data_IF_328996456144
#
_entry.id   IF_328996456144
#
_cell.length_a   1.000
_cell.length_b   1.000
_cell.length_c   1.000
_cell.angle_alpha   90.00
_cell.angle_beta   90.00
_cell.angle_gamma   90.00
#
_symmetry.space_group_name_H-M   'P 1'
#
loop_
_entity.id
_entity.type
_entity.pdbx_description
1 polymer ?
#
# COMPACT_ATOMS: atom_id res chain seq x y z
N UNK A 1 24.63 20.21 11.15
CA UNK A 1 24.77 18.74 11.74
C UNK A 1 23.92 17.60 11.55
N UNK A 2 22.74 18.11 12.00
CA UNK A 2 21.44 17.48 11.90
C UNK A 2 20.83 16.74 10.14
N UNK A 3 21.08 17.83 9.07
CA UNK A 3 20.85 17.23 8.14
C UNK A 3 21.72 16.32 7.39
N UNK A 4 22.98 16.47 7.26
CA UNK A 4 24.16 15.03 7.29
C UNK A 4 23.41 13.69 7.72
N UNK A 5 22.74 13.60 9.06
CA UNK A 5 22.42 12.48 9.92
C UNK A 5 21.20 12.05 8.49
N UNK A 6 20.26 12.72 8.60
CA UNK A 6 19.27 12.87 7.39
C UNK A 6 19.41 12.40 6.11
N UNK A 7 20.54 12.97 5.28
CA UNK A 7 20.74 12.66 4.26
C UNK A 7 21.88 11.28 4.43
N UNK A 8 22.31 10.96 5.70
CA UNK A 8 22.95 9.27 5.69
C UNK A 8 21.64 8.41 5.83
N UNK A 9 20.86 8.52 6.63
CA UNK A 9 19.99 7.55 6.86
C UNK A 9 18.91 7.32 5.75
N UNK A 10 18.96 8.63 4.56
CA UNK A 10 18.53 8.42 3.14
C UNK A 10 19.43 7.27 2.16
N UNK A 11 20.13 7.53 2.37
CA UNK A 11 21.40 6.58 1.83
C UNK A 11 21.91 5.26 2.16
N UNK A 12 21.13 5.13 3.60
CA UNK A 12 21.29 3.53 4.11
C UNK A 12 20.08 2.78 4.40
N UNK A 13 18.49 3.11 3.59
CA UNK A 13 17.72 2.71 3.05
C UNK A 13 16.42 3.19 3.95
N UNK A 14 17.11 3.96 5.47
CA UNK A 14 15.87 3.69 6.17
C UNK A 14 15.02 4.24 5.73
N UNK A 15 14.73 5.30 5.42
CA UNK A 15 13.69 6.08 4.29
C UNK A 15 13.16 5.98 3.43
N UNK A 16 13.50 5.12 2.86
CA UNK A 16 12.50 3.82 1.53
C UNK A 16 11.63 2.93 2.22
N UNK A 17 12.33 2.30 3.56
CA UNK A 17 11.89 1.42 3.56
C UNK A 17 10.14 1.93 4.82
N UNK A 18 10.24 2.95 5.33
CA UNK A 18 9.38 3.30 5.85
C UNK A 18 8.11 3.44 4.93
N UNK A 19 8.50 4.23 3.73
CA UNK A 19 7.76 4.21 2.35
C UNK A 19 7.02 3.37 2.42
N UNK A 20 7.11 1.96 1.92
CA UNK A 20 7.21 0.87 1.57
C UNK A 20 5.95 0.32 2.56
N UNK A 21 6.22 0.27 3.95
CA UNK A 21 5.68 -0.17 5.23
C UNK A 21 4.24 1.39 5.03
N UNK A 22 4.36 2.16 5.31
CA UNK A 22 3.24 3.07 4.38
C UNK A 22 2.58 2.65 3.28
N UNK A 23 2.69 2.29 2.19
CA UNK A 23 2.22 1.11 1.20
C UNK A 23 1.68 0.20 1.59
N UNK A 24 1.90 -0.24 2.46
CA UNK A 24 1.48 -1.89 3.24
C UNK A 24 0.26 -1.79 3.89
N UNK A 25 0.41 -0.39 4.50
CA UNK A 25 -0.58 -0.32 5.85
C UNK A 25 -1.72 0.72 5.43
N UNK A 26 -1.73 0.96 3.91
CA UNK A 26 -2.69 1.91 3.23
C UNK A 26 -3.20 0.63 2.59
N UNK A 27 -2.52 -0.19 1.65
CA UNK A 27 -3.29 -1.26 1.37
C UNK A 27 -3.89 -2.03 2.32
N UNK A 28 -3.76 -2.60 3.14
CA UNK A 28 -4.35 -3.01 4.27
C UNK A 28 -5.61 -2.40 4.65
N UNK A 29 -5.53 -1.49 4.93
CA UNK A 29 -6.85 -0.09 5.81
C UNK A 29 -8.33 0.07 4.72
N UNK A 30 -7.16 0.39 3.08
CA UNK A 30 -8.39 0.27 2.04
C UNK A 30 -9.20 -1.36 2.26
N UNK A 31 -8.80 -1.63 2.26
CA UNK A 31 -9.27 -3.61 2.21
C UNK A 31 -10.22 -3.71 3.37
N UNK A 32 -9.67 -3.04 4.40
CA UNK A 32 -9.93 -3.42 5.22
C UNK A 32 -11.78 -3.04 5.60
N UNK A 33 -11.66 -1.42 4.91
CA UNK A 33 -12.83 -0.63 5.01
C UNK A 33 -13.86 -0.74 3.99
N UNK A 34 -13.19 -1.21 2.92
CA UNK A 34 -13.87 -1.89 1.58
C UNK A 34 -15.13 -3.09 1.56
N UNK A 35 -14.18 -4.08 2.81
CA UNK A 35 -15.30 -4.72 2.97
C UNK A 35 -15.91 -5.05 4.47
N UNK A 36 -16.12 -3.64 4.71
CA UNK A 36 -16.95 -3.24 5.67
C UNK A 36 -18.61 -3.04 5.14
N UNK A 37 -18.43 -2.27 3.97
CA UNK A 37 -19.20 -1.75 3.15
C UNK A 37 -19.50 -2.51 1.92
N UNK A 38 -18.49 -3.66 1.56
CA UNK A 38 -18.88 -4.17 0.19
C UNK A 38 -18.43 -5.91 0.44
N UNK A 39 -18.54 -6.31 -0.80
CA UNK A 39 -18.40 -8.09 -1.02
C UNK A 39 -16.92 -7.81 -1.35
N UNK A 40 -16.32 -8.94 -0.67
CA UNK A 40 -15.03 -9.51 -0.73
C UNK A 40 -14.50 -9.50 -1.79
N UNK A 41 -15.13 -9.84 -2.91
CA UNK A 41 -14.66 -9.68 -4.38
C UNK A 41 -14.82 -8.46 -4.55
N UNK A 42 -15.33 -7.42 -4.21
CA UNK A 42 -15.45 -5.86 -4.92
C UNK A 42 -13.77 -5.37 -3.95
N UNK A 43 -13.87 -5.56 -3.17
CA UNK A 43 -12.92 -5.06 -1.93
C UNK A 43 -11.79 -5.44 -2.72
N UNK A 44 -11.57 -6.82 -3.41
CA UNK A 44 -10.51 -7.41 -4.19
C UNK A 44 -10.21 -6.64 -5.44
N UNK A 45 -11.08 -6.47 -5.68
CA UNK A 45 -10.90 -5.69 -7.13
C UNK A 45 -10.67 -4.04 -7.32
N UNK A 46 -11.39 -3.32 -6.25
CA UNK A 46 -11.12 -2.35 -5.74
C UNK A 46 -9.39 -1.87 -5.03
N UNK A 47 -9.06 -2.49 -4.27
CA UNK A 47 -7.36 -2.71 -4.20
C UNK A 47 -6.48 -2.89 -5.36
N UNK A 48 -6.73 -3.49 -6.65
CA UNK A 48 -6.02 -3.57 -7.42
C UNK A 48 -5.86 -2.45 -8.09
N UNK A 49 -7.16 -1.83 -8.33
CA UNK A 49 -7.77 -0.46 -9.12
C UNK A 49 -6.70 0.74 -8.33
N UNK A 50 -6.58 0.49 -6.80
CA UNK A 50 -6.09 1.52 -5.96
C UNK A 50 -4.25 1.42 -6.07
N UNK A 51 -3.89 0.06 -6.16
CA UNK A 51 -2.67 0.10 -6.27
C UNK A 51 -2.11 0.39 -7.16
N UNK A 52 -2.65 0.05 -8.64
CA UNK A 52 -2.08 0.14 -10.02
C UNK A 52 -2.68 2.21 -10.38
N UNK A 53 -3.80 2.30 -9.97
CA UNK A 53 -4.08 3.82 -9.84
C UNK A 53 -3.19 4.51 -9.42
N UNK A 54 -2.80 4.57 -8.13
CA UNK A 54 -1.76 4.87 -7.43
C UNK A 54 -0.58 5.46 -8.49
N UNK A 55 0.12 4.23 -8.82
CA UNK A 55 1.14 4.47 -9.74
C UNK A 55 1.46 5.19 -10.83
N UNK A 56 0.05 4.89 -11.69
CA UNK A 56 -0.37 5.55 -12.70
C UNK A 56 -0.16 7.17 -12.35
N UNK A 57 -0.96 7.73 -11.30
CA UNK A 57 -1.37 8.69 -11.00
C UNK A 57 0.42 9.76 -10.24
N UNK A 58 1.22 8.60 -9.71
CA UNK A 58 2.33 8.96 -9.44
C UNK A 58 3.15 9.60 -10.61
N UNK A 59 2.87 8.75 -12.12
CA UNK A 59 3.64 8.83 -13.18
C UNK A 59 3.21 10.13 -13.68
N UNK A 60 1.87 9.79 -13.90
CA UNK A 60 1.61 11.30 -14.76
C UNK A 60 1.36 12.35 -14.10
N UNK A 61 1.09 12.69 -12.75
CA UNK A 61 0.57 13.81 -11.71
C UNK A 61 1.80 14.44 -11.10
N UNK A 62 2.47 13.33 -10.68
CA UNK A 62 3.77 13.56 -9.54
C UNK A 62 4.74 13.87 -10.31
N UNK A 63 4.69 13.15 -11.57
CA UNK A 63 5.82 13.47 -12.64
C UNK A 63 7.51 12.27 -11.93
N UNK A 64 7.09 11.56 -10.85
CA UNK A 64 8.04 10.38 -10.33
C UNK A 64 7.64 8.94 -11.03
N UNK A 65 8.75 8.24 -10.85
CA UNK A 65 9.08 6.89 -11.67
C UNK A 65 7.76 5.56 -10.90
N UNK A 66 7.48 5.05 -11.78
CA UNK A 66 6.90 4.06 -11.43
C UNK A 66 7.70 3.06 -10.33
N UNK A 67 6.86 2.78 -9.30
CA UNK A 67 7.66 2.12 -8.26
C UNK A 67 7.10 0.62 -7.95
N UNK A 68 7.37 -0.15 -8.61
CA UNK A 68 6.80 -1.85 -9.13
C UNK A 68 6.76 -2.09 -7.37
N UNK A 69 7.69 -2.02 -6.28
CA UNK A 69 7.84 -2.56 -5.01
C UNK A 69 6.77 -1.63 -4.14
N UNK A 70 6.51 -0.22 -4.87
CA UNK A 70 5.37 0.56 -3.70
C UNK A 70 4.19 -0.25 -3.88
N UNK A 71 3.47 -0.63 -5.18
CA UNK A 71 2.32 -1.58 -6.06
C UNK A 71 2.70 -3.01 -5.18
N UNK A 72 3.24 -3.84 -4.96
CA UNK A 72 3.32 -4.71 -4.59
C UNK A 72 3.32 -4.87 -3.04
N UNK A 73 4.10 -3.67 -2.29
CA UNK A 73 3.42 -3.41 -1.18
C UNK A 73 2.09 -2.76 -0.83
N UNK A 74 1.39 -2.41 -1.39
CA UNK A 74 -0.17 -2.07 -1.67
C UNK A 74 -0.67 -2.91 -1.56
N UNK A 75 -0.73 -3.83 -2.49
CA UNK A 75 -1.07 -5.28 -2.47
C UNK A 75 -1.16 -6.74 -1.59
N UNK A 76 0.19 -6.65 -1.28
CA UNK A 76 0.66 -7.26 -0.17
C UNK A 76 -0.33 -7.21 1.35
N UNK A 77 -0.41 -5.76 1.49
CA UNK A 77 -1.11 -5.27 2.78
C UNK A 77 -2.32 -5.28 2.17
N UNK A 78 -3.06 -5.05 0.97
CA UNK A 78 -4.47 -5.51 0.58
C UNK A 78 -5.02 -6.56 0.72
N UNK A 79 -3.98 -7.67 0.56
CA UNK A 79 -4.49 -9.08 0.76
C UNK A 79 -3.91 -9.66 2.02
N UNK A 80 -3.50 -9.13 2.85
CA UNK A 80 -3.51 -9.44 4.05
C UNK A 80 -4.52 -8.81 4.78
N UNK A 81 -5.03 -7.53 4.66
CA UNK A 81 -6.09 -7.02 5.27
C UNK A 81 -7.62 -7.56 4.81
N UNK A 82 -7.57 -8.60 3.41
CA UNK A 82 -8.73 -9.19 2.91
C UNK A 82 -8.78 -10.57 3.81
N UNK A 83 -8.21 -10.96 4.11
CA UNK A 83 -7.62 -12.90 4.73
C UNK A 83 -7.76 -12.28 5.90
N UNK A 84 -7.46 -10.69 7.02
CA UNK A 84 -8.00 -10.95 8.50
C UNK A 84 -9.41 -10.31 7.90
N UNK A 85 -9.73 -9.84 7.51
CA UNK A 85 -11.06 -8.92 7.64
C UNK A 85 -12.20 -10.38 7.46
N UNK A 86 -11.88 -11.18 5.94
CA UNK A 86 -12.64 -12.64 5.94
C UNK A 86 -12.80 -13.82 7.44
N UNK A 87 -11.41 -14.12 7.79
CA UNK A 87 -11.55 -14.33 8.96
C UNK A 87 -12.03 -14.11 10.24
N UNK A 88 -12.31 -12.75 10.37
CA UNK A 88 -13.02 -11.99 11.71
C UNK A 88 -14.41 -12.33 11.04
N UNK A 89 -15.12 -12.01 10.22
CA UNK A 89 -16.10 -12.39 9.63
C UNK A 89 -16.92 -13.67 9.63
N UNK A 90 -16.19 -14.72 9.78
CA UNK A 90 -16.46 -15.86 9.91
C UNK A 90 -16.27 -16.79 8.45
N UNK A 91 -15.99 -15.84 7.11
CA UNK A 91 -16.02 -16.09 5.51
C UNK A 91 -14.82 -17.29 5.34
N UNK A 92 -13.96 -17.07 6.13
CA UNK A 92 -12.63 -18.13 6.10
C UNK A 92 -12.44 -19.17 6.86
#
# INVERSE_FOLDING_TARGET
>A
MIEKIYTLMGKIGITKGQDKILHFVAGFGIVAVLFLVFEDYIAFFAMLFFAFGKEVYDKYVKKTEINFFDFFATLLGGMVGLFSAGLLAGFV
#
